data_IF_834904824988
#
_entry.id   IF_834904824988
#
_cell.length_a   1.000
_cell.length_b   1.000
_cell.length_c   1.000
_cell.angle_alpha   90.00
_cell.angle_beta   90.00
_cell.angle_gamma   90.00
#
_symmetry.space_group_name_H-M   'P 1'
#
loop_
_entity.id
_entity.type
_entity.pdbx_description
1 polymer ?
#
# COMPACT_ATOMS: atom_id res chain seq x y z
N UNK A 1 -8.04 15.89 1.24
CA UNK A 1 -7.56 14.52 0.69
C UNK A 1 -6.41 13.76 1.61
N UNK A 2 -6.47 12.93 2.63
CA UNK A 2 -5.50 12.17 3.26
C UNK A 2 -4.30 11.07 2.13
N UNK A 3 -3.26 11.76 2.14
CA UNK A 3 -2.27 11.17 1.63
C UNK A 3 -1.81 10.14 2.68
N UNK A 4 -1.26 8.79 2.52
CA UNK A 4 -0.73 7.97 3.09
C UNK A 4 0.88 7.49 2.61
N UNK A 5 1.75 7.57 3.23
CA UNK A 5 3.17 7.74 2.73
C UNK A 5 3.26 6.09 2.60
N UNK A 6 4.21 5.20 2.18
CA UNK A 6 4.69 4.00 2.09
C UNK A 6 4.75 3.30 3.62
N UNK A 7 5.36 3.84 4.44
CA UNK A 7 5.30 2.91 6.12
C UNK A 7 3.98 3.19 6.27
N UNK A 8 3.10 4.18 6.14
CA UNK A 8 1.98 3.89 6.43
C UNK A 8 0.52 3.31 5.83
N UNK A 9 0.92 3.13 4.58
CA UNK A 9 0.08 1.84 3.47
C UNK A 9 0.73 0.43 4.22
N UNK A 10 1.74 0.25 4.14
CA UNK A 10 2.24 -1.21 5.29
C UNK A 10 2.50 -1.42 6.42
N UNK A 11 1.88 -0.70 7.28
CA UNK A 11 1.24 -0.74 8.34
C UNK A 11 0.01 -1.31 8.40
N UNK A 12 -1.14 -0.21 7.39
CA UNK A 12 -2.41 -0.33 7.25
C UNK A 12 -2.68 -1.69 7.17
N UNK A 13 -1.86 -2.46 6.13
CA UNK A 13 -1.95 -3.80 5.74
C UNK A 13 -1.08 -4.73 6.20
N UNK A 14 -0.78 -4.28 7.86
CA UNK A 14 -0.26 -5.14 8.60
C UNK A 14 0.69 -5.97 8.55
N UNK A 15 1.70 -5.34 7.56
CA UNK A 15 3.29 -5.86 6.99
C UNK A 15 4.24 -4.83 7.01
N UNK A 16 5.66 -5.82 6.74
CA UNK A 16 6.92 -4.70 7.18
C UNK A 16 6.83 -3.88 5.26
N UNK A 17 7.22 -2.20 5.51
CA UNK A 17 7.52 -1.61 4.44
C UNK A 17 8.48 -2.30 3.70
N UNK A 18 9.52 -3.55 3.86
CA UNK A 18 10.37 -3.92 2.63
C UNK A 18 9.49 -4.75 2.14
N UNK A 19 8.46 -5.98 3.16
CA UNK A 19 7.73 -6.44 1.98
C UNK A 19 6.92 -5.86 1.26
N UNK A 20 6.08 -5.27 1.53
CA UNK A 20 5.17 -3.65 0.87
C UNK A 20 6.36 -3.72 -0.53
N UNK A 21 7.30 -2.76 -0.21
CA UNK A 21 8.32 -2.39 -1.22
C UNK A 21 8.55 -3.92 -2.35
N UNK A 22 9.12 -4.98 -1.85
CA UNK A 22 9.30 -5.93 -2.92
C UNK A 22 8.19 -6.90 -3.76
N UNK A 23 7.19 -6.64 -3.11
CA UNK A 23 6.28 -7.68 -3.93
C UNK A 23 4.85 -6.66 -4.00
N UNK A 24 4.57 -5.46 -3.57
CA UNK A 24 3.30 -5.32 -3.72
C UNK A 24 3.40 -3.65 -4.00
N UNK A 25 5.17 -3.04 -4.24
CA UNK A 25 5.33 -1.94 -5.16
C UNK A 25 4.79 -1.25 -6.12
N UNK A 26 5.00 -2.37 -7.07
CA UNK A 26 4.91 -2.69 -8.58
C UNK A 26 3.57 -2.64 -9.00
N UNK A 27 2.90 -3.75 -8.27
CA UNK A 27 1.39 -3.98 -8.63
C UNK A 27 0.51 -2.77 -8.43
N UNK A 28 0.97 -1.85 -6.89
CA UNK A 28 0.44 -0.87 -6.56
C UNK A 28 1.14 0.27 -6.65
N UNK A 29 1.01 1.28 -7.74
CA UNK A 29 2.24 2.31 -7.93
C UNK A 29 1.73 3.73 -7.15
N UNK A 30 2.90 4.44 -6.06
CA UNK A 30 1.92 5.60 -5.72
C UNK A 30 1.38 6.29 -6.90
N UNK A 31 -0.05 6.62 -6.40
CA UNK A 31 -0.80 7.62 -6.82
C UNK A 31 -0.05 9.28 -7.05
N UNK A 32 0.82 9.40 -6.04
CA UNK A 32 1.76 10.55 -6.06
C UNK A 32 3.19 10.25 -5.77
N UNK A 33 3.92 10.81 -6.63
CA UNK A 33 5.70 10.54 -6.43
C UNK A 33 6.17 12.02 -6.20
N UNK A 34 6.66 12.42 -4.94
CA UNK A 34 7.15 13.49 -5.67
C UNK A 34 8.47 13.92 -4.98
N UNK A 35 9.77 13.91 -5.75
CA UNK A 35 11.08 13.42 -5.80
C UNK A 35 11.13 11.96 -5.07
N UNK A 36 11.57 12.08 -3.69
CA UNK A 36 11.63 10.59 -3.10
C UNK A 36 10.30 10.09 -2.09
N UNK A 37 9.76 10.93 -2.41
CA UNK A 37 7.97 10.51 -1.72
C UNK A 37 7.11 9.60 -2.18
N UNK A 38 6.92 8.78 -1.88
CA UNK A 38 5.85 7.85 -2.51
C UNK A 38 4.49 8.00 -1.41
N UNK A 39 3.49 8.73 -2.01
CA UNK A 39 2.17 9.06 -1.50
C UNK A 39 0.89 8.10 -1.86
N UNK A 40 0.33 7.51 -1.33
CA UNK A 40 -1.51 6.70 -1.41
C UNK A 40 -2.53 7.73 -1.34
N UNK A 41 -3.58 7.84 -2.14
CA UNK A 41 -4.46 7.90 -1.62
C UNK A 41 -5.37 6.71 -0.55
N UNK A 42 -6.25 7.66 0.46
CA UNK A 42 -6.89 6.19 1.44
C UNK A 42 -7.89 5.43 0.43
N UNK A 43 -8.25 5.73 -1.04
CA UNK A 43 -9.06 4.46 -1.83
C UNK A 43 -7.55 3.77 -2.49
N UNK A 44 -6.86 4.06 -2.83
CA UNK A 44 -6.12 2.99 -2.63
C UNK A 44 -5.44 2.26 -1.82
N UNK A 45 -5.05 2.75 -0.88
CA UNK A 45 -4.70 1.93 0.29
C UNK A 45 -6.32 0.98 0.75
N UNK A 46 -7.47 1.37 0.63
CA UNK A 46 -8.54 0.42 1.04
C UNK A 46 -8.62 -0.67 -0.06
N UNK A 47 -8.09 -0.07 -1.36
CA UNK A 47 -8.42 -1.11 -2.37
C UNK A 47 -7.32 -1.90 -1.91
N UNK A 48 -5.91 -2.45 -2.00
CA UNK A 48 -5.07 -2.41 -1.76
C UNK A 48 -5.26 -3.28 -0.14
N UNK A 49 -5.64 -2.97 0.72
CA UNK A 49 -6.12 -3.67 1.81
C UNK A 49 -7.12 -4.59 1.65
N UNK A 50 -8.15 -4.46 0.88
CA UNK A 50 -9.14 -5.19 0.61
C UNK A 50 -8.92 -6.25 -0.69
N UNK A 51 -7.51 -6.26 -1.54
CA UNK A 51 -7.22 -7.45 -2.57
C UNK A 51 -6.51 -8.49 -1.86
N UNK A 52 -5.36 -7.66 -0.97
CA UNK A 52 -4.37 -8.43 0.04
C UNK A 52 -5.26 -9.24 0.86
N UNK A 53 -5.73 -8.44 2.05
CA UNK A 53 -6.35 -9.17 2.40
C UNK A 53 -7.45 -10.39 2.17
N UNK A 54 -8.10 -10.67 1.18
CA UNK A 54 -8.90 -11.12 0.85
C UNK A 54 -8.37 -12.62 0.29
N UNK A 55 -7.04 -12.21 -0.47
CA UNK A 55 -6.64 -13.03 -0.78
C UNK A 55 -5.99 -14.20 0.30
N UNK A 56 -5.02 -13.47 1.61
CA UNK A 56 -5.31 -14.55 2.72
C UNK A 56 -6.11 -15.00 3.14
N UNK A 57 -7.27 -14.75 3.13
CA UNK A 57 -8.41 -15.26 3.96
C UNK A 57 -9.40 -16.43 2.95
N UNK A 58 -8.61 -16.92 1.74
CA UNK A 58 -9.12 -18.20 1.00
C UNK A 58 -8.45 -19.02 1.64
N UNK A 59 -8.27 -19.75 2.41
CA UNK A 59 -8.08 -21.04 2.77
C UNK A 59 -9.24 -22.07 3.43
#
# INVERSE_FOLDING_TARGET
MKWYSMTKVAQELGMAVNTFKKYYLDQYPPDREFANRKDWTASSVQKMRREILKEEGAI
#
